data_IF_986354189812
#
_entry.id   IF_986354189812
#
_cell.length_a   1.000
_cell.length_b   1.000
_cell.length_c   1.000
_cell.angle_alpha   90.00
_cell.angle_beta   90.00
_cell.angle_gamma   90.00
#
_symmetry.space_group_name_H-M   'P 1'
#
loop_
_entity.id
_entity.type
_entity.pdbx_description
1 polymer ?
#
# COMPACT_ATOMS: atom_id res chain seq x y z
N UNK A 1 -46.98 18.02 62.08
CA UNK A 1 -46.06 18.69 60.77
C UNK A 1 -45.20 17.18 60.33
N UNK A 2 -46.30 17.11 59.09
CA UNK A 2 -45.93 16.24 58.05
C UNK A 2 -44.10 16.91 57.31
N UNK A 3 -43.53 15.69 57.54
CA UNK A 3 -42.30 16.00 56.24
C UNK A 3 -42.09 15.46 55.08
N UNK A 4 -42.17 16.08 53.99
CA UNK A 4 -42.25 15.66 52.96
C UNK A 4 -41.07 14.94 52.54
N UNK A 5 -40.58 13.80 52.54
CA UNK A 5 -39.23 13.96 51.48
C UNK A 5 -39.37 13.58 50.12
N UNK A 6 -38.50 14.60 49.40
CA UNK A 6 -38.68 15.01 47.79
C UNK A 6 -37.50 13.95 47.34
N UNK A 7 -37.48 12.75 46.97
CA UNK A 7 -36.49 11.50 46.28
C UNK A 7 -36.14 12.66 45.04
N UNK A 8 -35.04 13.16 44.29
CA UNK A 8 -34.47 13.63 43.00
C UNK A 8 -33.97 12.46 42.29
N UNK A 9 -34.49 12.03 41.65
CA UNK A 9 -34.13 10.16 40.97
C UNK A 9 -33.52 11.29 39.51
N UNK A 10 -32.04 11.47 39.70
CA UNK A 10 -30.97 11.89 38.82
C UNK A 10 -31.10 10.56 37.72
N UNK A 11 -31.73 11.23 36.74
CA UNK A 11 -31.26 9.87 35.43
C UNK A 11 -30.43 10.45 34.71
N UNK A 12 -29.32 9.48 35.16
CA UNK A 12 -28.11 9.64 34.36
C UNK A 12 -28.41 9.38 32.48
N UNK A 13 -28.67 10.43 31.83
CA UNK A 13 -28.32 10.52 30.55
C UNK A 13 -26.89 9.74 30.26
N UNK A 14 -26.67 8.35 29.74
CA UNK A 14 -26.07 7.69 29.46
C UNK A 14 -25.73 8.01 27.82
N UNK A 15 -24.71 9.04 27.82
CA UNK A 15 -24.76 9.83 25.75
C UNK A 15 -23.58 8.31 25.33
N UNK A 16 -24.08 7.33 24.71
CA UNK A 16 -23.40 6.35 24.03
C UNK A 16 -23.13 7.07 22.82
N UNK A 17 -21.26 6.94 23.09
CA UNK A 17 -20.98 7.96 22.08
C UNK A 17 -20.81 6.61 20.81
N UNK A 18 -21.73 6.45 19.68
CA UNK A 18 -21.31 5.70 18.66
C UNK A 18 -19.74 5.84 18.32
N UNK A 19 -19.07 5.24 18.23
CA UNK A 19 -17.44 4.89 17.43
C UNK A 19 -18.04 5.47 16.14
N UNK A 20 -17.69 6.48 15.53
CA UNK A 20 -18.38 6.20 14.10
C UNK A 20 -17.38 5.22 13.65
N UNK A 21 -17.95 4.61 12.67
CA UNK A 21 -17.77 3.03 12.19
C UNK A 21 -16.70 3.61 10.71
N UNK A 22 -15.46 3.02 10.71
CA UNK A 22 -14.52 3.45 9.53
C UNK A 22 -14.99 3.32 8.05
N UNK A 23 -14.76 4.22 7.14
CA UNK A 23 -15.18 4.51 5.98
C UNK A 23 -14.28 3.93 4.72
N UNK A 24 -14.71 2.05 4.59
CA UNK A 24 -14.09 1.29 4.01
C UNK A 24 -14.56 1.50 2.46
N UNK A 25 -14.80 3.04 1.97
CA UNK A 25 -14.62 3.08 0.54
C UNK A 25 -13.47 4.04 0.66
N UNK A 26 -12.61 4.60 1.55
CA UNK A 26 -11.81 5.29 1.68
C UNK A 26 -11.95 6.65 1.03
N UNK A 27 -13.05 7.19 1.17
CA UNK A 27 -13.47 8.63 -0.02
C UNK A 27 -12.48 9.57 0.19
N UNK A 28 -11.89 9.64 1.21
CA UNK A 28 -10.91 11.24 1.29
C UNK A 28 -10.02 10.73 0.33
N UNK A 29 -9.04 9.59 0.62
CA UNK A 29 -7.79 8.91 0.03
C UNK A 29 -8.31 8.89 -1.41
N UNK A 30 -9.18 8.41 -2.00
CA UNK A 30 -9.61 7.86 -3.20
C UNK A 30 -10.03 9.63 -3.81
N UNK A 31 -9.90 10.34 -3.26
CA UNK A 31 -10.71 11.62 -3.89
C UNK A 31 -9.03 12.34 -3.91
N UNK A 32 -8.02 12.41 -3.38
CA UNK A 32 -6.88 12.49 -3.63
C UNK A 32 -5.72 12.22 -4.62
N UNK A 33 -6.08 10.82 -4.31
CA UNK A 33 -5.35 9.46 -5.65
C UNK A 33 -6.38 10.22 -6.67
N UNK A 34 -6.98 10.58 -7.22
CA UNK A 34 -7.53 10.69 -8.82
C UNK A 34 -7.30 12.15 -8.56
N UNK A 35 -7.25 12.66 -8.14
CA UNK A 35 -6.93 14.09 -8.27
C UNK A 35 -5.58 14.14 -8.64
N UNK A 36 -4.87 13.70 -7.75
CA UNK A 36 -3.15 14.12 -7.72
C UNK A 36 -2.20 13.07 -8.51
N UNK A 37 -2.76 11.54 -9.22
CA UNK A 37 -2.25 10.34 -9.84
C UNK A 37 -2.62 10.30 -10.99
N UNK A 38 -1.75 10.19 -12.05
CA UNK A 38 -1.84 10.15 -13.48
C UNK A 38 -0.99 8.95 -13.75
N UNK A 39 -1.40 7.90 -14.82
CA UNK A 39 -0.55 6.87 -15.34
C UNK A 39 0.56 6.71 -14.31
N UNK A 40 0.42 5.94 -12.68
CA UNK A 40 0.83 5.79 -11.98
C UNK A 40 1.84 6.88 -11.07
N UNK A 41 2.18 8.25 -11.98
CA UNK A 41 3.03 9.14 -11.24
C UNK A 41 2.04 9.90 -10.28
N UNK A 42 2.90 10.54 -9.56
CA UNK A 42 2.24 11.43 -8.38
C UNK A 42 2.62 12.67 -8.45
N UNK A 43 1.49 13.45 -7.85
CA UNK A 43 2.05 15.03 -7.74
C UNK A 43 2.03 15.11 -6.69
N UNK A 44 3.49 15.36 -6.07
CA UNK A 44 3.64 15.35 -4.56
C UNK A 44 3.64 16.59 -3.87
N UNK A 45 3.49 17.42 -4.98
CA UNK A 45 3.07 19.34 -4.86
C UNK A 45 1.57 19.38 -4.77
N UNK A 46 0.87 18.65 -5.91
CA UNK A 46 -0.74 18.76 -5.65
C UNK A 46 -1.04 18.21 -4.01
N UNK A 47 -0.20 16.88 -3.55
CA UNK A 47 -0.90 16.52 -2.23
C UNK A 47 -0.78 17.31 -1.29
N UNK A 48 0.83 17.81 -1.41
CA UNK A 48 1.05 19.19 -0.20
C UNK A 48 0.19 20.09 -0.05
N UNK A 49 -0.04 20.84 -1.72
CA UNK A 49 -0.97 21.59 -1.45
C UNK A 49 -2.99 21.64 -0.75
N UNK A 50 -2.77 20.20 -0.29
CA UNK A 50 -4.09 19.80 0.42
C UNK A 50 -3.42 19.10 1.53
N UNK A 51 -2.86 18.95 1.77
CA UNK A 51 -1.82 18.16 2.93
C UNK A 51 -2.99 18.33 4.07
N UNK A 52 -4.13 18.95 4.70
CA UNK A 52 -5.19 18.79 5.47
C UNK A 52 -6.13 17.58 5.00
N UNK A 53 -6.22 17.43 3.44
CA UNK A 53 -7.03 16.29 3.24
C UNK A 53 -5.93 14.25 3.61
N UNK A 54 -4.91 14.95 3.54
CA UNK A 54 -4.14 13.36 3.62
C UNK A 54 -4.10 13.08 5.26
N UNK A 55 -3.84 14.42 5.93
CA UNK A 55 -3.90 14.34 7.64
C UNK A 55 -4.80 14.00 7.93
N UNK A 56 -6.30 14.56 7.48
CA UNK A 56 -7.39 13.79 8.13
C UNK A 56 -7.71 12.41 7.87
N UNK A 57 -7.34 11.99 6.86
CA UNK A 57 -7.44 10.45 5.86
C UNK A 57 -6.03 9.77 6.89
N UNK A 58 -5.04 10.02 7.20
CA UNK A 58 -3.97 9.17 8.57
C UNK A 58 -4.56 9.22 9.68
N UNK A 59 -5.40 10.43 10.03
CA UNK A 59 -5.67 10.42 11.66
C UNK A 59 -6.99 9.34 11.62
N UNK A 60 -7.94 9.13 10.75
CA UNK A 60 -8.77 8.32 10.39
C UNK A 60 -8.50 6.93 10.41
N UNK A 61 -7.51 6.45 10.01
CA UNK A 61 -6.71 5.00 9.69
C UNK A 61 -6.01 4.41 11.33
N UNK A 62 -5.30 6.23 12.13
CA UNK A 62 -4.48 5.63 12.98
C UNK A 62 -6.04 5.58 14.09
N UNK A 63 -7.13 6.41 14.02
CA UNK A 63 -8.13 6.14 15.04
C UNK A 63 -8.79 4.33 15.31
N UNK A 64 -8.31 3.72 14.39
CA UNK A 64 -9.14 2.36 14.27
C UNK A 64 -8.49 1.83 15.32
N UNK A 65 -8.57 0.76 16.36
CA UNK A 65 -8.23 -0.02 17.41
C UNK A 65 -8.01 -1.27 16.46
N UNK A 66 -7.38 -2.03 17.63
CA UNK A 66 -7.13 -3.56 17.10
C UNK A 66 -8.66 -4.07 16.95
N UNK A 67 -9.49 -3.77 17.78
CA UNK A 67 -10.32 -4.87 18.20
C UNK A 67 -11.59 -4.29 16.87
N UNK A 68 -11.59 -2.99 16.56
CA UNK A 68 -12.02 -2.32 15.58
C UNK A 68 -11.47 -3.43 13.75
N UNK A 69 -10.31 -3.30 14.07
CA UNK A 69 -9.76 -4.40 12.68
C UNK A 69 -10.34 -5.67 13.40
N UNK A 70 -10.20 -6.25 14.39
CA UNK A 70 -10.34 -7.39 14.14
C UNK A 70 -11.98 -7.96 13.85
N UNK A 71 -12.57 -6.45 13.75
CA UNK A 71 -13.91 -7.42 13.36
C UNK A 71 -14.36 -6.66 11.98
N UNK A 72 -13.46 -6.38 10.93
CA UNK A 72 -13.50 -6.69 10.04
C UNK A 72 -13.63 -7.65 9.24
N UNK A 73 -14.26 -8.11 8.17
CA UNK A 73 -14.07 -8.89 7.11
C UNK A 73 -12.24 -8.60 6.33
N UNK A 74 -12.22 -10.21 5.55
CA UNK A 74 -10.82 -10.37 5.13
C UNK A 74 -10.56 -9.19 3.68
N UNK A 75 -11.86 -8.80 3.12
CA UNK A 75 -11.62 -7.82 2.49
C UNK A 75 -11.46 -6.22 2.61
N UNK A 76 -11.83 -6.15 3.99
CA UNK A 76 -11.85 -4.97 4.20
C UNK A 76 -10.51 -4.50 5.20
N UNK A 77 -10.13 -5.95 5.41
CA UNK A 77 -8.65 -6.12 6.63
C UNK A 77 -7.12 -5.74 5.19
N UNK A 78 -7.55 -6.00 4.50
CA UNK A 78 -6.57 -6.35 2.96
C UNK A 78 -6.62 -5.10 2.62
N UNK A 79 -7.89 -3.97 2.38
CA UNK A 79 -7.79 -2.67 1.50
C UNK A 79 -7.60 -1.75 2.71
N UNK A 80 -7.81 -2.17 3.75
CA UNK A 80 -7.27 -0.89 4.52
C UNK A 80 -5.85 -1.04 4.77
N UNK A 81 -5.47 -2.17 4.89
CA UNK A 81 -3.82 -2.48 4.75
C UNK A 81 -2.86 -1.87 3.71
N UNK A 82 -3.51 -1.97 2.50
CA UNK A 82 -2.77 -1.71 1.11
C UNK A 82 -2.73 -0.43 1.37
N UNK A 83 -4.29 0.23 1.38
CA UNK A 83 -4.69 2.11 1.50
C UNK A 83 -3.57 2.65 2.54
N UNK A 84 -3.53 2.03 3.61
CA UNK A 84 -2.98 2.44 4.66
C UNK A 84 -1.30 2.56 4.11
N UNK A 85 -0.75 1.52 3.76
CA UNK A 85 0.92 1.63 3.25
C UNK A 85 1.17 2.88 2.48
N UNK A 86 -0.32 2.80 1.03
CA UNK A 86 0.41 3.63 0.08
C UNK A 86 0.11 5.47 1.23
N UNK A 87 -0.79 5.73 1.81
CA UNK A 87 -0.79 6.47 2.07
C UNK A 87 0.36 6.92 3.00
N UNK A 88 0.74 6.16 4.05
CA UNK A 88 2.04 6.54 4.63
C UNK A 88 3.04 6.60 4.19
N UNK A 89 3.00 5.62 3.14
CA UNK A 89 4.50 6.09 2.00
C UNK A 89 4.25 7.23 1.46
N UNK A 90 2.91 7.83 0.84
CA UNK A 90 3.13 9.30 0.30
C UNK A 90 3.35 10.58 1.35
N UNK A 91 2.67 9.84 2.75
CA UNK A 91 3.50 10.86 3.80
C UNK A 91 4.58 10.93 4.47
N UNK A 92 5.46 10.01 4.10
CA UNK A 92 7.19 9.94 4.55
C UNK A 92 7.68 10.23 3.24
N UNK A 93 7.59 10.62 2.10
CA UNK A 93 8.03 11.27 0.78
C UNK A 93 7.56 12.97 1.13
N UNK A 94 6.46 13.14 1.33
CA UNK A 94 6.15 14.74 1.51
C UNK A 94 6.68 15.24 3.15
N UNK A 95 6.80 14.61 4.27
CA UNK A 95 7.92 14.50 4.84
C UNK A 95 9.45 15.18 4.85
N UNK A 96 9.94 14.83 3.98
CA UNK A 96 11.27 14.64 3.34
C UNK A 96 11.17 15.71 1.65
N UNK A 97 10.13 16.23 1.47
CA UNK A 97 9.97 16.51 0.03
C UNK A 97 10.79 18.19 0.47
N UNK A 98 11.58 18.65 -1.00
CA UNK A 98 11.78 17.52 -2.45
C UNK A 98 13.05 16.55 -1.87
N UNK A 99 12.76 15.91 -2.67
CA UNK A 99 13.96 14.62 -2.44
C UNK A 99 13.73 13.50 -3.79
N UNK A 100 14.77 13.20 -4.58
CA UNK A 100 14.80 11.93 -5.87
C UNK A 100 14.50 11.07 -5.53
N UNK A 101 14.75 10.64 -4.32
CA UNK A 101 14.10 9.25 -4.15
C UNK A 101 13.89 8.51 -2.71
N UNK A 102 13.07 7.80 -2.59
CA UNK A 102 12.79 7.61 -1.04
C UNK A 102 13.76 6.55 -0.31
N UNK A 103 14.74 6.28 -1.32
CA UNK A 103 16.54 5.79 -0.49
C UNK A 103 17.05 7.22 -0.14
N UNK A 104 17.16 8.61 0.15
CA UNK A 104 17.80 9.07 0.51
C UNK A 104 17.18 9.34 2.19
N UNK A 105 16.01 9.28 2.55
CA UNK A 105 15.47 8.88 3.75
C UNK A 105 16.08 8.53 4.18
N UNK A 106 17.20 8.50 5.71
CA UNK A 106 17.50 8.66 6.81
C UNK A 106 19.33 8.81 6.88
N UNK A 107 20.01 8.33 6.86
CA UNK A 107 21.06 8.58 6.50
C UNK A 107 21.46 9.03 5.60
N UNK A 108 22.43 10.34 5.30
CA UNK A 108 23.38 10.69 4.17
C UNK A 108 23.69 9.75 2.88
N UNK A 109 23.68 8.89 3.26
CA UNK A 109 24.29 7.20 2.23
C UNK A 109 23.07 6.47 1.67
N UNK A 110 22.44 6.69 0.22
CA UNK A 110 21.25 6.45 -0.01
C UNK A 110 21.63 4.49 0.02
N UNK A 111 22.89 4.35 -0.17
CA UNK A 111 23.13 3.01 -0.84
C UNK A 111 22.98 1.75 1.41
N UNK A 112 23.55 2.59 1.79
CA UNK A 112 22.87 2.48 3.32
C UNK A 112 21.79 2.40 3.77
N UNK A 113 21.33 2.95 3.56
CA UNK A 113 19.51 3.45 3.36
C UNK A 113 18.96 2.00 2.67
N UNK A 114 19.09 2.09 1.45
CA UNK A 114 18.85 1.13 1.26
C UNK A 114 19.08 -0.31 1.50
N UNK A 115 19.97 -0.48 1.53
CA UNK A 115 20.31 -2.25 1.72
C UNK A 115 19.89 -2.50 3.49
N UNK A 116 19.50 -1.24 4.30
CA UNK A 116 19.25 -1.64 5.57
C UNK A 116 17.59 -1.38 5.93
N UNK A 117 16.85 -0.63 4.51
CA UNK A 117 15.65 -1.04 5.00
C UNK A 117 15.25 0.56 5.35
N UNK A 118 16.36 1.57 5.63
CA UNK A 118 15.49 2.25 6.49
C UNK A 118 14.73 3.38 6.52
N UNK A 119 14.20 3.60 5.35
CA UNK A 119 12.67 4.05 5.25
C UNK A 119 11.64 3.39 5.78
N UNK A 120 11.50 2.53 5.49
CA UNK A 120 10.42 1.03 5.72
C UNK A 120 10.32 1.01 6.99
N UNK A 121 11.57 0.47 7.87
CA UNK A 121 11.67 0.50 9.09
C UNK A 121 11.43 1.70 10.29
N UNK A 122 11.84 2.62 10.20
CA UNK A 122 11.39 4.18 10.54
C UNK A 122 10.17 4.05 10.61
N UNK A 123 10.02 4.47 12.43
CA UNK A 123 8.29 4.22 13.15
C UNK A 123 7.84 5.68 13.04
N UNK A 124 7.30 6.31 12.46
CA UNK A 124 6.85 7.48 12.44
C UNK A 124 5.04 7.48 11.95
N UNK A 125 4.53 6.47 12.60
CA UNK A 125 2.93 6.64 12.49
C UNK A 125 2.29 6.28 13.52
N UNK A 126 0.79 5.87 14.01
CA UNK A 126 0.52 5.11 14.74
C UNK A 126 -0.51 3.94 13.74
N UNK A 127 -1.20 2.76 13.99
CA UNK A 127 -1.86 2.24 13.60
C UNK A 127 -2.11 0.87 14.22
N UNK A 128 -3.11 0.62 14.35
CA UNK A 128 -3.85 -0.58 15.59
C UNK A 128 -3.38 -0.18 17.10
N UNK A 129 -3.16 1.13 17.54
CA UNK A 129 -2.99 1.55 18.80
C UNK A 129 -1.49 1.53 18.83
N UNK A 130 -0.81 1.19 18.31
CA UNK A 130 0.78 1.23 18.24
C UNK A 130 1.81 1.91 17.39
N UNK A 131 3.15 2.52 18.00
CA UNK A 131 3.98 2.95 16.82
C UNK A 131 4.18 1.94 15.54
N UNK A 132 4.14 2.17 14.30
CA UNK A 132 4.48 1.53 13.16
C UNK A 132 5.56 1.95 12.47
N UNK A 133 5.75 1.00 11.05
CA UNK A 133 6.70 1.36 9.66
C UNK A 133 6.19 0.37 9.06
N UNK A 134 6.39 0.98 7.98
CA UNK A 134 5.87 0.57 6.38
C UNK A 134 6.26 -1.00 6.45
N UNK A 135 7.33 -1.25 6.54
CA UNK A 135 7.76 -3.04 6.30
C UNK A 135 6.87 -3.96 7.97
N UNK A 136 6.73 -3.51 8.96
CA UNK A 136 5.52 -3.70 9.46
C UNK A 136 4.01 -4.33 8.83
N UNK A 137 3.38 -3.10 8.08
CA UNK A 137 2.19 -3.33 7.35
C UNK A 137 2.56 -4.30 5.83
N UNK A 138 3.60 -4.63 5.67
CA UNK A 138 3.73 -5.12 4.16
C UNK A 138 4.48 -6.90 4.63
N UNK A 139 5.20 -6.98 5.70
CA UNK A 139 5.77 -8.25 6.22
C UNK A 139 5.13 -8.93 7.35
N UNK A 140 4.71 -7.62 8.32
CA UNK A 140 4.38 -8.59 9.40
C UNK A 140 2.71 -8.77 9.54
N UNK A 141 1.72 -7.77 8.42
CA UNK A 141 0.53 -8.11 8.02
C UNK A 141 0.48 -9.24 6.89
N UNK A 142 0.39 -7.81 5.98
CA UNK A 142 -0.29 -8.66 4.29
C UNK A 142 0.73 -9.49 3.92
N UNK A 143 1.64 -10.05 4.71
CA UNK A 143 2.28 -11.27 3.56
C UNK A 143 2.07 -12.25 4.74
N UNK A 144 1.77 -12.25 5.97
CA UNK A 144 1.43 -12.90 7.09
C UNK A 144 0.22 -13.95 7.00
N UNK A 145 -0.54 -12.49 7.28
CA UNK A 145 -2.29 -12.62 7.31
C UNK A 145 -3.05 -12.75 5.83
N UNK A 146 -1.88 -12.85 5.07
CA UNK A 146 -3.26 -13.46 3.78
C UNK A 146 -2.02 -13.70 2.62
N UNK A 147 -2.92 -14.86 2.31
CA UNK A 147 -2.24 -16.02 0.97
C UNK A 147 -2.40 -15.32 -0.16
N UNK A 148 -2.03 -14.09 -0.94
CA UNK A 148 -2.20 -12.90 -1.47
C UNK A 148 -1.15 -12.28 -2.43
N UNK A 149 -0.41 -13.07 -3.60
CA UNK A 149 0.69 -12.21 -4.17
C UNK A 149 0.88 -11.13 -4.59
N UNK A 150 -0.58 -11.05 -4.64
CA UNK A 150 -1.21 -9.11 -5.80
C UNK A 150 -0.75 -8.38 -5.20
N UNK A 151 -0.75 -8.70 -3.30
CA UNK A 151 -0.35 -7.42 -3.01
C UNK A 151 0.95 -6.75 -2.88
N UNK A 152 1.90 -7.40 -4.11
CA UNK A 152 2.84 -6.83 -4.13
C UNK A 152 3.16 -5.62 -5.70
N UNK A 153 1.58 -5.99 -6.43
CA UNK A 153 1.26 -5.32 -7.31
C UNK A 153 0.62 -3.50 -6.72
N UNK A 154 0.29 -3.71 -5.81
CA UNK A 154 -0.89 -2.88 -5.01
C UNK A 154 -0.28 -1.73 -3.97
N UNK A 155 0.84 -2.55 -2.96
CA UNK A 155 1.59 -1.74 -2.29
C UNK A 155 2.64 -1.01 -3.29
N UNK A 156 2.72 0.26 -3.22
CA UNK A 156 4.08 1.41 -3.96
C UNK A 156 4.82 1.82 -2.79
N UNK A 157 6.44 1.87 -3.14
CA UNK A 157 7.30 2.23 -2.55
C UNK A 157 7.76 3.75 -2.97
N UNK A 158 7.31 4.03 -3.71
CA UNK A 158 6.92 5.51 -4.35
C UNK A 158 8.56 5.93 -5.60
N UNK A 159 8.77 4.93 -5.93
CA UNK A 159 9.56 4.33 -7.11
C UNK A 159 9.48 4.20 -8.16
N UNK A 160 9.84 4.95 -9.47
CA UNK A 160 9.27 4.56 -11.36
C UNK A 160 9.73 3.16 -11.15
N UNK A 161 10.19 2.00 -10.69
CA UNK A 161 10.85 1.00 -10.46
C UNK A 161 9.93 -0.46 -9.82
N UNK A 162 8.71 0.53 -8.68
CA UNK A 162 7.39 0.47 -8.30
C UNK A 162 6.17 -0.24 -9.34
N UNK A 163 5.44 -1.27 -9.10
CA UNK A 163 3.86 -1.10 -9.69
C UNK A 163 3.44 0.63 -9.00
N UNK A 164 2.67 0.75 -10.31
CA UNK A 164 2.21 1.83 -10.32
C UNK A 164 0.98 2.24 -9.38
N UNK A 165 0.95 3.23 -8.37
CA UNK A 165 0.31 3.80 -7.49
C UNK A 165 -1.03 4.09 -8.44
N UNK A 166 -2.15 3.58 -8.08
CA UNK A 166 -3.64 3.40 -8.59
C UNK A 166 -4.24 5.09 -8.33
N UNK A 167 -5.65 5.95 -9.21
CA UNK A 167 -5.78 6.77 -8.69
C UNK A 167 -6.72 6.31 -8.53
N UNK A 168 -7.04 5.11 -8.11
CA UNK A 168 -8.04 5.18 -6.95
C UNK A 168 -8.00 4.29 -5.50
N UNK A 169 -8.92 4.37 -4.31
CA UNK A 169 -8.72 3.99 -3.48
C UNK A 169 -8.61 2.32 -3.37
N UNK A 170 -8.05 1.32 -3.01
CA UNK A 170 -8.49 -0.42 -2.99
C UNK A 170 -9.69 -0.38 -2.13
N UNK A 171 -11.17 -0.74 -2.38
CA UNK A 171 -12.02 -0.89 -1.75
C UNK A 171 -12.57 -2.38 -1.54
N UNK A 172 -13.67 -3.16 -0.29
CA UNK A 172 -13.66 -4.80 -0.21
C UNK A 172 -14.37 -4.86 -1.58
N UNK A 173 -15.11 -4.01 -1.95
CA UNK A 173 -16.25 -4.90 -2.92
C UNK A 173 -15.38 -4.81 -4.20
N UNK A 174 -14.31 -3.79 -4.64
CA UNK A 174 -13.72 -4.19 -5.93
C UNK A 174 -12.38 -4.51 -5.40
N UNK A 175 -11.94 -5.35 -4.61
CA UNK A 175 -10.23 -5.70 -4.13
C UNK A 175 -10.10 -6.53 -4.76
N UNK A 176 -10.81 -7.97 -5.45
CA UNK A 176 -10.36 -8.84 -6.14
C UNK A 176 -10.16 -8.05 -8.30
N UNK A 177 -11.11 -7.53 -8.61
CA UNK A 177 -10.67 -6.81 -9.41
C UNK A 177 -9.49 -5.35 -9.18
N UNK A 178 -9.15 -4.86 -8.89
CA UNK A 178 -8.39 -4.17 -8.07
C UNK A 178 -6.67 -4.51 -8.46
N UNK A 179 -6.76 -5.64 -7.75
CA UNK A 179 -5.38 -6.68 -7.40
C UNK A 179 -5.04 -7.03 -9.15
N UNK A 180 -6.12 -7.54 -9.55
CA UNK A 180 -5.60 -8.53 -11.11
C UNK A 180 -5.55 -7.41 -11.76
N UNK A 181 -6.07 -6.43 -11.69
CA UNK A 181 -5.90 -5.22 -12.89
C UNK A 181 -4.21 -4.10 -12.75
N UNK A 182 -4.06 -4.56 -11.22
CA UNK A 182 -2.41 -3.63 -10.84
C UNK A 182 -1.66 -5.08 -11.09
N UNK A 183 -1.94 -6.60 -11.28
CA UNK A 183 -1.17 -7.27 -11.32
C UNK A 183 -1.30 -7.28 -13.18
N UNK A 184 -1.71 -7.27 -13.99
CA UNK A 184 -1.99 -7.45 -15.01
C UNK A 184 -1.08 -5.99 -15.54
N UNK A 185 -1.29 -4.70 -15.26
CA UNK A 185 -0.88 -3.96 -15.56
C UNK A 185 0.72 -3.55 -15.37
N UNK A 186 1.15 -4.33 -14.18
CA UNK A 186 2.46 -4.67 -14.53
C UNK A 186 3.30 -5.58 -15.23
N UNK A 187 2.68 -6.53 -15.57
CA UNK A 187 3.47 -8.17 -15.75
C UNK A 187 3.32 -7.50 -17.08
N UNK A 188 2.19 -7.05 -17.97
CA UNK A 188 2.03 -5.63 -19.15
C UNK A 188 2.94 -4.81 -19.74
N UNK A 189 3.95 -4.29 -18.44
CA UNK A 189 4.61 -3.46 -18.81
C UNK A 189 5.90 -3.71 -19.14
N UNK A 190 6.17 -3.22 -21.04
CA UNK A 190 7.22 -3.55 -21.52
C UNK A 190 8.61 -3.59 -20.76
N UNK A 191 9.07 -2.12 -19.97
CA UNK A 191 9.66 -1.34 -19.49
C UNK A 191 10.15 -2.42 -18.20
N UNK A 192 8.89 -3.11 -17.75
CA UNK A 192 9.57 -3.87 -16.28
C UNK A 192 9.68 -5.49 -16.86
N UNK A 193 8.69 -5.87 -17.76
CA UNK A 193 9.17 -7.18 -18.13
C UNK A 193 8.65 -7.57 -19.08
N UNK A 194 9.44 -8.33 -19.98
CA UNK A 194 9.14 -8.75 -21.41
C UNK A 194 9.96 -10.20 -21.68
N UNK A 195 9.48 -10.75 -22.95
CA UNK A 195 10.47 -12.22 -23.28
C UNK A 195 10.43 -12.27 -24.33
N UNK A 196 12.07 -12.31 -24.55
CA UNK A 196 13.10 -12.25 -25.77
C UNK A 196 12.85 -13.79 -26.12
N UNK A 197 11.78 -14.32 -27.00
CA UNK A 197 11.36 -16.03 -27.83
C UNK A 197 12.85 -15.86 -28.81
N UNK A 198 13.11 -15.79 -29.28
CA UNK A 198 14.43 -15.76 -30.46
C UNK A 198 15.35 -16.14 -28.95
N UNK A 199 15.75 -15.80 -28.29
CA UNK A 199 17.07 -16.46 -26.80
C UNK A 199 16.59 -17.36 -26.18
N UNK A 200 15.01 -17.40 -26.05
CA UNK A 200 13.93 -18.19 -24.75
C UNK A 200 14.64 -17.07 -23.55
N UNK A 201 14.64 -16.05 -23.58
CA UNK A 201 14.60 -15.12 -22.36
C UNK A 201 13.99 -14.32 -21.30
N UNK A 202 13.59 -14.87 -20.75
CA UNK A 202 12.30 -13.97 -19.59
C UNK A 202 13.09 -12.94 -19.10
N UNK A 203 12.94 -11.37 -19.29
CA UNK A 203 13.52 -10.15 -18.28
C UNK A 203 12.30 -9.86 -17.34
N UNK A 204 12.76 -9.93 -16.16
CA UNK A 204 11.40 -9.71 -15.07
C UNK A 204 11.75 -8.29 -13.80
N UNK A 205 10.68 -7.27 -13.78
CA UNK A 205 11.23 -6.83 -12.41
C UNK A 205 11.80 -7.46 -11.47
N UNK A 206 12.65 -7.04 -10.46
CA UNK A 206 13.49 -7.59 -9.19
C UNK A 206 12.32 -7.96 -8.33
N UNK A 207 11.55 -7.35 -8.12
CA UNK A 207 10.13 -7.42 -7.43
C UNK A 207 9.68 -8.69 -7.61
N UNK A 208 9.77 -9.83 -8.75
CA UNK A 208 10.04 -11.43 -8.90
C UNK A 208 10.82 -12.06 -8.19
N UNK A 209 12.05 -11.01 -7.84
CA UNK A 209 13.28 -11.97 -7.03
C UNK A 209 13.01 -11.95 -5.66
N UNK A 210 13.16 -10.53 -5.15
CA UNK A 210 13.11 -10.24 -3.87
C UNK A 210 11.18 -11.30 -2.98
N UNK A 211 10.66 -11.46 -3.83
CA UNK A 211 9.53 -11.78 -3.07
C UNK A 211 9.02 -13.25 -4.06
N UNK A 212 9.78 -13.78 -4.46
CA UNK A 212 9.78 -15.29 -5.36
C UNK A 212 8.97 -16.15 -4.88
N UNK A 213 9.37 -16.40 -3.08
CA UNK A 213 8.63 -17.15 -2.28
C UNK A 213 6.86 -17.19 -2.01
N UNK A 214 6.60 -15.84 -2.50
CA UNK A 214 5.57 -15.73 -2.24
C UNK A 214 4.67 -15.92 -3.56
N UNK A 215 5.19 -15.98 -4.50
CA UNK A 215 4.81 -15.34 -6.05
C UNK A 215 4.71 -17.35 -6.87
N UNK A 216 5.88 -18.27 -5.72
CA UNK A 216 5.38 -19.45 -6.21
C UNK A 216 5.41 -20.74 -4.73
N UNK A 217 4.41 -20.02 -4.35
CA UNK A 217 3.90 -20.86 -3.47
C UNK A 217 2.88 -21.93 -3.73
N UNK A 218 2.16 -21.66 -5.05
CA UNK A 218 1.28 -22.36 -5.62
C UNK A 218 1.46 -23.23 -7.50
N UNK A 219 2.82 -22.57 -7.65
CA UNK A 219 3.07 -22.57 -9.22
C UNK A 219 4.54 -21.96 -9.26
N UNK A 220 4.85 -22.52 -10.55
CA UNK A 220 6.14 -21.73 -11.29
C UNK A 220 6.21 -20.09 -11.17
N UNK A 221 7.35 -19.56 -11.10
CA UNK A 221 7.52 -18.01 -11.62
C UNK A 221 7.00 -17.64 -12.94
N UNK A 222 7.38 -18.81 -14.22
CA UNK A 222 6.86 -18.53 -15.45
C UNK A 222 5.82 -18.64 -15.53
N UNK A 223 4.84 -19.85 -15.01
CA UNK A 223 3.59 -19.49 -14.98
C UNK A 223 2.62 -18.88 -14.30
N UNK A 224 2.97 -18.34 -13.02
CA UNK A 224 2.69 -17.09 -12.80
C UNK A 224 2.48 -16.31 -13.31
N UNK A 225 3.87 -15.29 -13.79
CA UNK A 225 3.78 -14.10 -14.87
C UNK A 225 2.81 -14.55 -16.52
N UNK A 226 2.89 -15.78 -16.52
CA UNK A 226 2.67 -16.16 -18.10
C UNK A 226 1.44 -15.27 -18.68
N UNK A 227 -0.12 -15.12 -17.88
CA UNK A 227 -0.96 -14.37 -18.02
C UNK A 227 -0.85 -12.32 -18.66
N UNK A 228 0.61 -12.33 -18.45
CA UNK A 228 1.28 -10.90 -18.85
C UNK A 228 1.43 -10.91 -20.44
N UNK A 229 1.44 -11.95 -20.77
CA UNK A 229 2.46 -12.75 -22.06
C UNK A 229 1.46 -12.71 -23.31
N UNK A 230 1.65 -12.01 -24.17
CA UNK A 230 0.21 -13.02 -25.40
C UNK A 230 1.39 -14.15 -26.07
N UNK A 231 2.17 -14.00 -25.74
CA UNK A 231 3.20 -15.58 -26.72
C UNK A 231 3.31 -16.63 -24.82
N UNK A 232 3.71 -17.32 -25.49
CA UNK A 232 3.47 -18.93 -24.26
C UNK A 232 4.76 -18.49 -24.29
N UNK A 233 5.08 -18.35 -22.84
CA UNK A 233 6.56 -18.72 -21.97
C UNK A 233 7.30 -20.12 -22.44
N UNK A 234 8.33 -20.25 -22.28
CA UNK A 234 8.73 -21.80 -22.52
C UNK A 234 9.36 -21.73 -21.35
N UNK A 235 8.80 -23.52 -20.66
CA UNK A 235 9.14 -23.57 -19.12
C UNK A 235 10.61 -23.54 -18.53
N UNK A 236 11.42 -23.30 -20.20
CA UNK A 236 13.05 -23.70 -19.51
C UNK A 236 13.44 -22.41 -20.35
N UNK A 237 12.81 -21.41 -20.06
CA UNK A 237 13.05 -19.89 -20.45
C UNK A 237 14.03 -19.08 -18.98
N UNK A 238 15.12 -19.08 -19.90
CA UNK A 238 16.55 -18.16 -18.75
C UNK A 238 15.46 -17.03 -18.09
N UNK A 239 15.32 -16.82 -17.16
CA UNK A 239 15.13 -15.72 -16.27
C UNK A 239 16.14 -15.03 -15.76
N UNK A 240 16.34 -13.91 -16.57
CA UNK A 240 17.06 -12.67 -16.06
C UNK A 240 16.38 -11.20 -15.25
N UNK A 241 17.10 -10.95 -14.41
CA UNK A 241 16.32 -9.92 -13.46
C UNK A 241 16.38 -8.06 -13.67
N UNK A 242 15.55 -7.58 -14.16
CA UNK A 242 16.21 -5.89 -14.65
C UNK A 242 16.65 -5.06 -13.84
N UNK A 243 17.47 -4.17 -13.90
CA UNK A 243 17.60 -2.69 -13.32
C UNK A 243 16.42 -2.58 -12.67
N UNK A 244 16.84 -2.05 -11.21
CA UNK A 244 15.49 -1.70 -10.55
C UNK A 244 15.78 -0.09 -10.54
N UNK A 245 14.58 1.08 -10.90
CA UNK A 245 14.97 2.70 -10.72
C UNK A 245 14.28 2.97 -9.39
N UNK A 246 15.09 3.65 -8.53
CA UNK A 246 14.73 3.98 -7.40
C UNK A 246 14.26 5.35 -7.47
N UNK A 247 14.21 5.82 -8.38
CA UNK A 247 13.93 7.17 -8.82
C UNK A 247 12.67 7.88 -8.50
N UNK A 248 12.31 9.10 -8.00
CA UNK A 248 10.76 9.03 -7.23
C UNK A 248 9.89 8.94 -8.59
N UNK A 249 8.86 8.36 -8.09
CA UNK A 249 7.80 8.62 -9.11
C UNK A 249 6.88 9.95 -9.37
N UNK A 250 7.71 11.32 -9.52
CA UNK A 250 7.22 12.25 -9.18
C UNK A 250 6.07 12.61 -10.79
N UNK A 251 5.34 13.07 -10.80
CA UNK A 251 4.50 13.89 -12.19
C UNK A 251 5.14 15.41 -12.18
N UNK A 252 6.05 15.20 -12.91
CA UNK A 252 6.58 16.58 -13.41
C UNK A 252 5.71 17.70 -14.60
#
# INVERSE_FOLDING_TARGET
MKQFLITFLCIGLWQGTFAQSFDHKHSVWDSILKKNVKNGLVSYKGIQAEEGSLKQYLESLSKVTEAQYQGFNEKEKMSFLINAYNAFTVKLILDHYPIESITEIGSPFSKINLARGIPWKKEFFSLLGKSRHLDWIEHEKLRKDFNEPRIHFAIVCASIGCPFLVSEAYTPNSLEKQLQSAKLGFLKNPKKNSYDKITNTLYLSKIFNWFQTDFTKKTTLIQYVQEGFEETIKPDAKIVYNEYSWDLNELK
#
